data_IF_579073043926
#
_entry.id   IF_579073043926
#
_cell.length_a   1.000
_cell.length_b   1.000
_cell.length_c   1.000
_cell.angle_alpha   90.00
_cell.angle_beta   90.00
_cell.angle_gamma   90.00
#
_symmetry.space_group_name_H-M   'P 1'
#
loop_
_entity.id
_entity.type
_entity.pdbx_description
1 polymer ?
#
# COMPACT_ATOMS: atom_id res chain seq x y z
N UNK A 1 4.62 -8.97 14.93
CA UNK A 1 3.53 -7.88 14.28
C UNK A 1 3.61 -6.34 15.03
N UNK A 2 3.68 -5.62 14.60
CA UNK A 2 3.76 -4.13 14.76
C UNK A 2 2.93 -3.11 14.45
N UNK A 3 2.23 -2.08 14.76
CA UNK A 3 1.65 -0.86 14.41
C UNK A 3 1.97 0.21 14.65
N UNK A 4 2.02 1.07 13.88
CA UNK A 4 2.31 2.85 14.23
C UNK A 4 1.15 3.54 13.61
N UNK A 5 1.05 4.13 14.08
CA UNK A 5 -0.29 5.36 13.95
C UNK A 5 0.82 6.51 13.81
N UNK A 6 -0.06 7.57 12.93
CA UNK A 6 0.55 9.18 12.47
C UNK A 6 -0.58 9.50 11.71
N UNK A 7 -1.40 10.57 12.84
CA UNK A 7 -2.87 10.85 12.15
C UNK A 7 -3.48 10.27 11.68
N UNK A 8 -3.67 10.22 10.29
CA UNK A 8 -5.23 9.56 9.87
C UNK A 8 -4.44 8.40 8.94
N UNK A 9 -2.92 8.05 9.22
CA UNK A 9 -2.26 6.95 8.45
C UNK A 9 -2.09 5.70 9.67
N UNK A 10 -1.74 4.54 9.43
CA UNK A 10 -0.75 3.27 9.89
C UNK A 10 0.13 2.56 8.95
N UNK A 11 0.81 2.61 10.00
CA UNK A 11 2.40 1.82 9.02
C UNK A 11 1.86 0.52 9.59
N UNK A 12 2.40 -0.90 9.20
CA UNK A 12 2.31 -1.87 9.48
C UNK A 12 3.47 -2.55 9.30
N UNK A 13 4.35 -3.50 10.42
CA UNK A 13 5.10 -3.84 9.86
C UNK A 13 5.46 -5.11 10.60
N UNK A 14 6.61 -5.78 10.04
CA UNK A 14 6.69 -7.22 10.54
C UNK A 14 8.51 -7.25 10.74
N UNK A 15 8.91 -7.79 12.08
CA UNK A 15 10.23 -7.91 12.62
C UNK A 15 11.27 -6.35 12.20
N UNK A 16 10.29 -5.04 12.68
CA UNK A 16 10.79 -3.85 12.27
C UNK A 16 10.77 -3.06 10.73
N UNK A 17 10.22 -4.01 10.08
CA UNK A 17 10.41 -3.36 8.41
C UNK A 17 9.11 -3.30 8.13
N UNK A 18 8.41 -1.99 7.45
CA UNK A 18 7.39 -1.78 6.93
C UNK A 18 7.01 -2.48 5.65
N UNK A 19 5.29 -3.45 5.67
CA UNK A 19 5.17 -4.02 4.72
C UNK A 19 4.06 -3.44 4.48
N UNK A 20 3.14 -2.70 4.86
CA UNK A 20 2.15 -1.87 4.73
C UNK A 20 1.94 -0.90 5.22
N UNK A 21 1.12 0.36 4.51
CA UNK A 21 0.73 1.40 4.95
C UNK A 21 -0.71 1.88 4.60
N UNK A 22 -1.79 2.03 5.97
CA UNK A 22 -3.05 2.62 5.43
C UNK A 22 -2.47 4.19 5.09
N UNK A 23 -3.12 4.77 4.24
CA UNK A 23 -3.16 6.03 4.05
C UNK A 23 -4.98 7.10 3.52
N UNK A 24 -5.46 7.85 4.35
CA UNK A 24 -6.71 8.18 4.42
C UNK A 24 -6.08 9.27 3.49
N UNK A 25 -6.56 10.41 3.03
CA UNK A 25 -6.37 11.79 2.18
C UNK A 25 -4.73 12.19 2.61
N UNK A 26 -3.84 11.19 1.85
CA UNK A 26 -2.65 11.21 2.33
C UNK A 26 -1.69 12.46 1.70
N UNK A 27 -2.24 12.78 0.47
CA UNK A 27 -2.04 13.88 -0.58
C UNK A 27 -3.03 15.14 -0.44
N UNK A 28 -3.91 15.10 -0.07
CA UNK A 28 -5.05 16.09 -0.38
C UNK A 28 -5.74 15.66 -1.06
N UNK A 29 -5.71 14.29 -1.60
CA UNK A 29 -6.48 14.07 -2.86
C UNK A 29 -7.12 12.94 -2.93
N UNK A 30 -7.69 12.90 -1.62
CA UNK A 30 -9.56 12.32 -1.09
C UNK A 30 -9.43 10.75 -1.02
N UNK A 31 -8.28 10.17 -1.15
CA UNK A 31 -8.15 8.80 -1.41
C UNK A 31 -7.69 8.02 0.12
N UNK A 32 -8.69 6.74 -0.17
CA UNK A 32 -8.29 6.04 1.39
C UNK A 32 -7.86 5.20 0.40
N UNK A 33 -6.41 4.39 1.03
CA UNK A 33 -6.03 2.96 0.55
C UNK A 33 -5.04 2.25 1.35
N UNK A 34 -4.92 1.36 0.79
CA UNK A 34 -3.41 0.91 1.13
C UNK A 34 -2.32 0.97 0.31
N UNK A 35 -1.38 1.00 1.07
CA UNK A 35 0.28 0.74 0.29
C UNK A 35 0.86 -0.38 0.49
N UNK A 36 1.42 -0.94 -0.87
CA UNK A 36 2.11 -2.45 -0.43
C UNK A 36 3.45 -2.69 -1.19
N UNK A 37 4.38 -3.27 -0.78
CA UNK A 37 5.49 -3.45 -1.79
C UNK A 37 5.18 -4.61 -2.61
N UNK A 38 5.35 -3.71 -4.43
CA UNK A 38 5.58 -4.99 -5.11
C UNK A 38 6.48 -5.18 -5.66
N UNK A 39 6.67 -6.52 -6.41
CA UNK A 39 7.99 -6.53 -7.03
C UNK A 39 8.04 -5.32 -8.50
N UNK A 40 9.47 -5.01 -8.87
CA UNK A 40 10.08 -4.25 -9.53
C UNK A 40 9.32 -4.34 -10.92
N UNK A 41 8.49 -3.70 -11.63
CA UNK A 41 8.22 -4.19 -12.95
C UNK A 41 6.47 -4.67 -13.03
N UNK A 42 6.18 -5.16 -11.89
CA UNK A 42 4.74 -5.39 -11.44
C UNK A 42 3.35 -4.18 -11.17
N UNK A 43 3.52 -3.41 -10.70
CA UNK A 43 3.80 -1.99 -10.68
C UNK A 43 3.10 -1.32 -11.97
N UNK A 44 1.86 -1.21 -12.29
CA UNK A 44 1.22 -0.89 -13.38
C UNK A 44 1.50 0.80 -13.27
N UNK A 45 1.94 1.64 -14.53
CA UNK A 45 1.92 2.97 -13.98
C UNK A 45 0.93 3.57 -13.74
N UNK A 46 -0.29 3.83 -12.34
CA UNK A 46 -1.09 4.57 -12.20
C UNK A 46 -1.12 5.53 -11.67
N UNK A 47 -0.38 6.29 -12.69
CA UNK A 47 -0.70 7.51 -11.94
C UNK A 47 -1.83 8.33 -11.56
N UNK A 48 -2.26 8.54 -10.93
CA UNK A 48 -3.49 9.91 -9.89
C UNK A 48 -4.67 9.95 -11.22
N UNK A 49 -5.21 9.06 -11.39
CA UNK A 49 -6.42 8.93 -12.29
C UNK A 49 -7.73 8.65 -10.97
N UNK A 50 -8.73 9.86 -11.02
CA UNK A 50 -9.83 9.67 -10.10
C UNK A 50 -10.37 8.59 -10.12
N UNK A 51 -10.38 7.75 -11.50
CA UNK A 51 -11.24 6.67 -11.77
C UNK A 51 -10.28 5.14 -11.40
N UNK A 52 -9.31 5.40 -11.23
CA UNK A 52 -8.77 4.26 -11.18
C UNK A 52 -8.52 3.43 -9.70
N UNK A 53 -8.53 2.17 -9.08
CA UNK A 53 -8.86 1.25 -8.64
C UNK A 53 -7.26 1.90 -7.81
N UNK A 54 -6.13 1.63 -8.49
CA UNK A 54 -4.83 1.29 -7.95
C UNK A 54 -4.03 3.07 -8.63
N UNK A 55 -3.22 3.39 -7.62
CA UNK A 55 -2.13 4.74 -7.57
C UNK A 55 -0.76 4.68 -7.03
N UNK A 56 0.08 5.29 -7.58
CA UNK A 56 1.22 5.36 -6.81
C UNK A 56 1.58 6.38 -5.75
N UNK A 57 1.74 5.71 -5.16
CA UNK A 57 2.32 7.06 -3.24
C UNK A 57 3.15 8.12 -3.85
N UNK A 58 2.82 9.48 -4.10
CA UNK A 58 4.02 10.57 -4.44
C UNK A 58 5.33 10.43 -3.81
N UNK A 59 5.68 9.61 -2.47
CA UNK A 59 6.22 9.84 -2.05
C UNK A 59 7.65 8.58 -2.02
N UNK A 60 8.73 9.29 -2.65
CA UNK A 60 9.92 8.78 -2.90
C UNK A 60 11.00 7.67 -1.91
N UNK A 61 10.68 7.79 -1.00
CA UNK A 61 10.57 6.50 -0.14
C UNK A 61 10.41 5.27 -0.33
N UNK A 62 9.07 5.44 -0.61
CA UNK A 62 7.99 4.51 -1.59
C UNK A 62 8.12 4.00 -2.93
N UNK A 63 9.08 4.39 -3.56
CA UNK A 63 9.58 3.59 -4.96
C UNK A 63 9.26 2.02 -4.71
N UNK A 64 9.03 1.62 -5.84
CA UNK A 64 8.28 -0.03 -5.86
C UNK A 64 7.45 0.23 -4.82
N UNK A 65 6.57 0.92 -4.31
CA UNK A 65 5.32 0.51 -4.22
C UNK A 65 4.09 0.63 -4.79
N UNK A 66 2.54 0.11 -4.63
CA UNK A 66 1.78 0.15 -5.27
C UNK A 66 0.58 0.67 -4.17
N UNK A 67 -0.01 1.14 -4.48
CA UNK A 67 -1.52 1.67 -3.65
C UNK A 67 -2.70 0.81 -4.59
N UNK A 68 -3.75 0.63 -3.68
CA UNK A 68 -4.72 -0.16 -3.89
C UNK A 68 -6.15 0.60 -3.36
N UNK A 69 -7.14 1.63 -3.91
CA UNK A 69 -8.14 2.62 -3.11
C UNK A 69 -8.85 1.71 -2.33
N UNK A 70 -9.43 1.81 -0.86
CA UNK A 70 -10.18 0.96 -0.56
C UNK A 70 -11.36 2.04 -0.75
N UNK A 71 -11.44 3.04 -1.05
CA UNK A 71 -13.14 3.83 -1.26
C UNK A 71 -13.59 3.80 -2.59
N UNK A 72 -13.44 2.67 -2.80
CA UNK A 72 -14.17 2.68 -3.98
C UNK A 72 -15.53 1.27 -4.03
N UNK A 73 -16.78 1.60 -4.40
CA UNK A 73 -17.77 0.93 -4.33
C UNK A 73 -17.58 -0.92 -4.64
N UNK A 74 -17.13 -0.82 -5.86
CA UNK A 74 -16.88 -2.38 -6.40
C UNK A 74 -15.18 -2.86 -5.83
N UNK A 75 -14.73 -3.03 -4.35
CA UNK A 75 -13.79 -3.52 -3.91
C UNK A 75 -13.44 -4.94 -3.99
N UNK A 76 -12.63 -5.66 -4.52
CA UNK A 76 -12.46 -6.86 -4.21
C UNK A 76 -11.63 -6.95 -2.92
N UNK A 77 -12.21 -7.66 -2.11
CA UNK A 77 -11.31 -8.26 -0.57
C UNK A 77 -10.23 -9.12 -0.80
N UNK A 78 -10.64 -9.95 -1.55
CA UNK A 78 -9.33 -11.32 -2.19
C UNK A 78 -8.01 -10.33 -2.58
N UNK A 79 -8.08 -9.80 -3.60
CA UNK A 79 -6.91 -8.89 -3.83
C UNK A 79 -6.86 -7.76 -2.99
N UNK A 80 -7.25 -7.22 -2.50
CA UNK A 80 -7.20 -6.41 -0.58
C UNK A 80 -6.02 -7.51 -0.15
N UNK A 81 -6.35 -8.67 -0.14
CA UNK A 81 -5.84 -9.10 0.91
C UNK A 81 -4.44 -10.02 0.65
N UNK A 82 -4.38 -10.23 -1.36
CA UNK A 82 -3.45 -11.40 -1.66
C UNK A 82 -1.87 -10.12 -1.80
N UNK A 83 -2.22 -8.64 -2.09
CA UNK A 83 -1.28 -7.84 -1.69
C UNK A 83 -1.00 -7.14 -0.94
N UNK A 84 -1.36 -7.58 0.29
CA UNK A 84 -1.11 -7.29 1.91
C UNK A 84 -0.20 -8.66 1.98
N UNK A 85 -0.88 -9.62 1.82
CA UNK A 85 0.02 -10.95 2.18
C UNK A 85 1.41 -11.09 1.45
N UNK A 86 1.27 -10.32 0.33
CA UNK A 86 2.38 -10.71 -0.74
C UNK A 86 3.41 -9.78 -0.54
N UNK A 87 2.92 -8.61 -0.02
CA UNK A 87 4.25 -7.49 1.04
C UNK A 87 4.76 -8.11 2.07
N UNK A 88 3.33 -8.39 2.88
CA UNK A 88 4.16 -9.28 4.11
C UNK A 88 5.35 -10.44 3.96
N UNK A 89 5.10 -11.59 3.20
CA UNK A 89 5.95 -12.13 3.13
C UNK A 89 7.15 -11.76 2.36
N UNK A 90 7.21 -10.86 1.50
CA UNK A 90 8.62 -10.10 1.53
C UNK A 90 9.38 -9.97 2.14
N UNK A 91 8.40 -8.94 2.91
CA UNK A 91 9.45 -8.21 4.27
C UNK A 91 9.70 -8.99 5.07
N UNK A 92 9.12 -10.16 5.33
CA UNK A 92 9.14 -11.24 6.36
C UNK A 92 10.24 -12.62 6.15
N UNK A 93 10.35 -12.58 4.74
CA UNK A 93 11.26 -13.96 4.66
C UNK A 93 12.72 -13.45 4.22
N UNK A 94 12.88 -11.85 3.64
CA UNK A 94 13.96 -11.03 3.50
C UNK A 94 15.05 -10.62 4.61
N UNK A 95 14.60 -11.88 5.87
CA UNK A 95 15.28 -12.13 6.85
C UNK A 95 16.71 -12.93 6.67
N UNK A 96 17.09 -13.74 6.09
CA UNK A 96 18.26 -14.22 5.53
C UNK A 96 19.25 -13.31 4.83
#
# INVERSE_FOLDING_TARGET
MQVKITGKHAAFLVDGKTFAYYLSDYQGDGIIGVCCRTRSGEAPEFRGKVASQWFTPANPSLKGWTGLRLDRMALDWGEVSDLIRGSYFRSALLAV
#
